data_IF_564950955334
#
_entry.id   IF_564950955334
#
_cell.length_a   1.000
_cell.length_b   1.000
_cell.length_c   1.000
_cell.angle_alpha   90.00
_cell.angle_beta   90.00
_cell.angle_gamma   90.00
#
_symmetry.space_group_name_H-M   'P 1'
#
loop_
_entity.id
_entity.type
_entity.pdbx_description
1 polymer ?
#
# COMPACT_ATOMS: atom_id res chain seq x y z
N UNK A 1 -3.97 5.89 -0.26
CA UNK A 1 -5.50 4.38 0.14
C UNK A 1 -4.75 4.05 1.59
N UNK A 2 -5.47 3.22 2.39
CA UNK A 2 -5.22 2.50 3.77
C UNK A 2 -5.94 0.95 3.22
N UNK A 3 -4.79 0.09 3.66
CA UNK A 3 -4.93 -1.49 3.46
C UNK A 3 -4.26 -2.02 4.61
N UNK A 4 -5.03 -3.11 4.47
CA UNK A 4 -4.24 -4.34 5.64
C UNK A 4 -3.06 -4.81 5.27
N UNK A 5 -2.12 -5.31 5.75
CA UNK A 5 -1.02 -6.01 6.11
C UNK A 5 -1.37 -7.14 5.34
N UNK A 6 -2.20 -7.98 5.03
CA UNK A 6 -2.62 -9.39 4.16
C UNK A 6 -3.35 -8.85 3.13
N UNK A 7 -4.26 -7.72 2.84
CA UNK A 7 -4.59 -7.39 1.64
C UNK A 7 -3.19 -6.57 1.09
N UNK A 8 -2.37 -5.93 1.48
CA UNK A 8 -1.13 -5.80 0.80
C UNK A 8 -0.46 -7.35 0.53
N UNK A 9 -0.10 -8.20 1.52
CA UNK A 9 0.11 -9.48 0.77
C UNK A 9 -0.61 -9.97 -0.43
N UNK A 10 -1.89 -9.98 -0.53
CA UNK A 10 -2.55 -10.78 -1.58
C UNK A 10 -2.77 -10.33 -3.02
N UNK A 11 -2.15 -8.85 -2.72
CA UNK A 11 -2.80 -7.88 -4.04
C UNK A 11 -1.27 -6.74 -4.31
N UNK A 12 -0.30 -7.22 -3.68
CA UNK A 12 1.39 -6.31 -3.71
C UNK A 12 1.47 -6.25 -5.48
N UNK A 13 1.79 -6.82 -6.29
CA UNK A 13 1.57 -6.46 -7.52
C UNK A 13 0.58 -5.69 -8.19
N UNK A 14 -0.81 -5.36 -7.94
CA UNK A 14 -1.98 -4.72 -8.47
C UNK A 14 -1.87 -3.35 -7.47
N UNK A 15 -1.31 -3.22 -6.66
CA UNK A 15 -1.47 -2.30 -5.50
C UNK A 15 -0.39 -0.96 -6.19
N UNK A 16 1.04 -1.87 -6.70
CA UNK A 16 2.28 -1.20 -6.77
C UNK A 16 1.97 -0.78 -8.47
N UNK A 17 1.41 -1.72 -9.36
CA UNK A 17 1.13 -1.26 -11.02
C UNK A 17 -0.29 -0.16 -10.99
N UNK A 18 -0.67 0.23 -10.19
CA UNK A 18 -1.59 1.05 -9.56
C UNK A 18 -1.71 2.44 -9.17
N UNK A 19 -0.35 2.08 -8.62
CA UNK A 19 0.11 3.01 -7.72
C UNK A 19 0.72 4.41 -8.38
N UNK A 20 -0.09 5.66 -9.13
CA UNK A 20 0.91 6.88 -8.98
C UNK A 20 1.57 7.39 -8.44
N UNK A 21 2.39 8.58 -9.51
CA UNK A 21 3.16 9.28 -8.91
C UNK A 21 2.81 10.04 -7.55
N UNK A 22 4.05 9.95 -6.61
CA UNK A 22 2.97 10.37 -5.48
C UNK A 22 2.33 10.23 -5.06
N UNK A 23 1.62 9.27 -5.04
CA UNK A 23 0.67 8.74 -4.46
C UNK A 23 0.99 7.25 -3.59
N UNK A 24 0.23 7.55 -2.36
CA UNK A 24 0.59 7.32 -0.93
C UNK A 24 -0.50 6.33 -0.86
N UNK A 25 0.14 5.00 -0.49
CA UNK A 25 -0.37 3.78 0.26
C UNK A 25 -0.13 3.65 1.28
N UNK A 26 -0.99 3.25 2.55
CA UNK A 26 -0.72 3.03 4.19
C UNK A 26 -0.59 1.64 4.18
N UNK A 27 0.27 0.55 5.05
CA UNK A 27 0.05 -0.52 5.24
C UNK A 27 -0.22 -0.56 6.43
N UNK A 28 -1.27 -1.07 7.16
CA UNK A 28 -1.68 -1.47 8.61
C UNK A 28 -2.04 -2.95 9.21
N UNK A 29 -2.05 -3.02 10.21
CA UNK A 29 -2.17 -3.90 10.85
C UNK A 29 -3.38 -3.76 12.24
N UNK A 30 -4.27 -4.47 12.21
CA UNK A 30 -5.10 -3.60 13.51
C UNK A 30 -5.67 -2.30 13.54
N UNK A 31 -5.48 -1.68 12.44
CA UNK A 31 -5.28 -0.01 12.15
C UNK A 31 -4.13 0.59 12.58
N UNK A 32 -3.01 -0.16 13.16
CA UNK A 32 -1.53 0.33 13.53
C UNK A 32 -0.99 0.32 12.10
N UNK A 33 -0.29 1.82 11.93
CA UNK A 33 0.49 1.61 10.91
C UNK A 33 2.01 1.17 11.02
N UNK A 34 2.25 0.69 9.86
CA UNK A 34 3.15 -0.47 9.95
C UNK A 34 4.26 0.27 8.56
N UNK A 35 3.82 0.38 7.31
CA UNK A 35 4.51 1.13 6.27
C UNK A 35 3.48 2.07 5.38
N UNK A 36 4.43 2.30 4.45
CA UNK A 36 3.82 3.16 3.36
C UNK A 36 4.42 2.96 1.83
N UNK A 37 3.91 2.51 0.49
CA UNK A 37 4.10 2.64 -0.26
C UNK A 37 3.99 4.02 -1.05
N UNK A 38 5.04 4.54 -1.68
CA UNK A 38 5.13 5.85 -2.87
C UNK A 38 4.63 5.18 -4.02
N UNK A 39 4.20 5.80 -4.75
CA UNK A 39 4.09 5.26 -6.19
C UNK A 39 5.98 6.34 -6.79
N UNK A 40 6.88 5.38 -7.50
CA UNK A 40 7.83 6.43 -7.81
C UNK A 40 7.50 6.60 -9.55
N UNK A 41 8.52 7.34 -9.58
CA UNK A 41 8.70 7.44 -11.58
C UNK A 41 9.99 6.77 -12.00
#
# INVERSE_FOLDING_TARGET
MIVSVQEAQAKLPELIYNLKLGEELLITDNNFPLAKLIGQS
#
